data_IF_547678058174
#
_entry.id   IF_547678058174
#
_cell.length_a   1.000
_cell.length_b   1.000
_cell.length_c   1.000
_cell.angle_alpha   90.00
_cell.angle_beta   90.00
_cell.angle_gamma   90.00
#
_symmetry.space_group_name_H-M   'P 1'
#
loop_
_entity.id
_entity.type
_entity.pdbx_description
1 polymer ?
#
# COMPACT_ATOMS: atom_id res chain seq x y z
N UNK A 1 11.33 14.80 -10.22
CA UNK A 1 12.53 15.13 -10.90
C UNK A 1 13.09 16.06 -10.54
N UNK A 2 14.72 16.27 -10.49
CA UNK A 2 15.19 17.36 -10.80
C UNK A 2 16.71 17.53 -11.48
N UNK A 3 16.52 18.73 -12.38
CA UNK A 3 17.70 18.99 -13.11
C UNK A 3 18.45 19.97 -12.88
N UNK A 4 19.41 19.64 -13.12
CA UNK A 4 20.76 20.52 -12.61
C UNK A 4 21.56 20.97 -13.98
N UNK A 5 21.48 22.33 -13.93
CA UNK A 5 22.57 23.00 -15.38
C UNK A 5 23.65 23.71 -14.64
N UNK A 6 24.48 23.64 -14.93
CA UNK A 6 26.07 24.42 -14.82
C UNK A 6 26.80 24.52 -16.08
N UNK A 7 27.94 25.78 -15.99
CA UNK A 7 28.35 26.37 -16.64
C UNK A 7 29.53 24.61 -17.77
N UNK A 8 29.25 23.77 -17.18
CA UNK A 8 30.20 22.78 -17.80
C UNK A 8 28.96 22.11 -18.79
N UNK A 9 28.14 21.92 -18.21
CA UNK A 9 26.70 21.23 -18.95
C UNK A 9 25.98 22.27 -19.91
N UNK A 10 26.06 23.26 -19.69
CA UNK A 10 26.42 24.25 -21.49
C UNK A 10 27.23 24.19 -22.22
N UNK A 11 27.99 23.82 -21.87
CA UNK A 11 29.22 23.62 -22.81
C UNK A 11 29.47 22.25 -23.53
N UNK A 12 28.83 21.09 -22.61
CA UNK A 12 28.71 19.95 -23.49
C UNK A 12 27.52 19.78 -23.71
N UNK A 13 26.48 20.46 -23.82
CA UNK A 13 24.90 20.07 -24.30
C UNK A 13 24.35 19.25 -23.05
N UNK A 14 24.29 19.47 -21.99
CA UNK A 14 23.88 18.45 -20.87
C UNK A 14 23.00 18.68 -20.16
N UNK A 15 22.46 17.89 -19.18
CA UNK A 15 22.14 18.69 -17.94
C UNK A 15 21.93 17.20 -16.98
N UNK A 16 22.49 17.39 -16.02
CA UNK A 16 22.15 16.20 -14.42
C UNK A 16 20.49 16.36 -14.59
N UNK A 17 20.18 14.89 -13.98
CA UNK A 17 18.96 14.74 -14.01
C UNK A 17 18.88 13.84 -12.50
N UNK A 18 18.19 14.15 -11.83
CA UNK A 18 18.57 13.24 -10.30
C UNK A 18 16.63 12.88 -10.28
N UNK A 19 16.68 11.64 -9.74
CA UNK A 19 15.30 10.86 -9.17
C UNK A 19 15.25 11.16 -7.85
N UNK A 20 14.06 11.21 -7.53
CA UNK A 20 13.56 10.98 -5.95
C UNK A 20 12.88 9.92 -5.35
N UNK A 21 12.83 8.82 -6.68
CA UNK A 21 11.90 7.80 -5.96
C UNK A 21 13.59 6.60 -5.78
N UNK A 22 14.28 6.89 -6.40
CA UNK A 22 15.66 5.89 -6.64
C UNK A 22 16.87 6.74 -6.11
N UNK A 23 16.32 8.17 -6.12
CA UNK A 23 17.65 8.76 -5.10
C UNK A 23 19.45 8.64 -6.67
N UNK A 24 18.83 7.81 -7.28
CA UNK A 24 19.64 8.04 -8.94
C UNK A 24 20.01 9.09 -9.84
N UNK A 25 21.29 9.61 -10.51
CA UNK A 25 22.08 10.28 -11.12
C UNK A 25 22.71 10.26 -12.26
N UNK A 26 21.95 10.87 -13.05
CA UNK A 26 22.56 10.69 -14.79
C UNK A 26 22.16 11.98 -15.62
N UNK A 27 23.29 12.10 -16.31
CA UNK A 27 23.46 12.92 -17.34
C UNK A 27 22.21 12.68 -18.67
N UNK A 28 21.97 14.00 -19.36
CA UNK A 28 20.97 13.68 -20.56
C UNK A 28 21.16 14.84 -21.28
N UNK A 29 21.11 14.64 -22.94
CA UNK A 29 20.87 15.96 -23.67
C UNK A 29 20.28 16.66 -23.67
N UNK A 30 20.90 17.95 -23.56
CA UNK A 30 19.65 18.63 -23.69
C UNK A 30 18.72 18.47 -25.18
N UNK A 31 19.38 18.17 -26.64
CA UNK A 31 18.32 17.91 -27.44
C UNK A 31 17.06 16.43 -27.09
N UNK A 32 17.52 15.66 -26.18
CA UNK A 32 16.48 14.65 -25.63
C UNK A 32 15.97 14.98 -24.42
N UNK A 33 16.19 15.98 -23.76
CA UNK A 33 15.85 15.80 -22.60
C UNK A 33 14.32 15.97 -22.29
N UNK A 34 13.40 16.06 -23.24
CA UNK A 34 11.98 16.66 -22.98
C UNK A 34 11.41 15.37 -23.41
N UNK A 35 11.67 14.66 -23.84
CA UNK A 35 11.21 13.30 -24.17
C UNK A 35 11.24 12.17 -23.32
N UNK A 36 12.79 12.57 -23.11
CA UNK A 36 13.58 12.04 -21.48
C UNK A 36 12.62 11.81 -20.38
N UNK A 37 12.22 13.16 -20.16
CA UNK A 37 11.40 13.41 -18.67
C UNK A 37 10.18 12.97 -18.84
N UNK A 38 9.47 13.16 -20.36
CA UNK A 38 8.10 12.30 -19.98
C UNK A 38 8.28 10.73 -20.09
N UNK A 39 9.08 10.00 -20.17
CA UNK A 39 9.30 8.91 -20.08
C UNK A 39 9.39 8.65 -18.69
N UNK A 40 10.44 9.44 -18.32
CA UNK A 40 11.13 9.41 -16.59
C UNK A 40 9.66 9.29 -15.81
N UNK A 41 9.01 10.08 -16.04
CA UNK A 41 7.61 10.44 -15.19
C UNK A 41 6.57 9.23 -15.04
N UNK A 42 6.51 8.49 -15.95
CA UNK A 42 6.14 7.21 -16.23
C UNK A 42 6.80 6.17 -15.49
N UNK A 43 7.95 6.33 -15.70
CA UNK A 43 8.73 5.41 -14.90
C UNK A 43 8.76 5.59 -13.10
N UNK A 44 8.78 6.60 -13.03
CA UNK A 44 8.11 7.02 -11.62
C UNK A 44 7.24 6.48 -11.08
N UNK A 45 6.13 6.90 -11.56
CA UNK A 45 4.57 6.82 -11.62
C UNK A 45 4.84 5.48 -11.01
N UNK A 46 5.02 4.03 -12.02
CA UNK A 46 5.33 2.86 -12.27
C UNK A 46 5.83 2.57 -11.17
N UNK A 47 7.25 2.97 -10.73
CA UNK A 47 7.81 2.27 -9.09
C UNK A 47 7.59 2.89 -7.95
N UNK A 48 6.46 3.78 -8.01
CA UNK A 48 6.61 4.30 -6.62
C UNK A 48 4.73 3.58 -6.71
N UNK A 49 4.00 3.22 -7.39
CA UNK A 49 2.77 1.93 -7.98
C UNK A 49 3.09 0.79 -7.51
N UNK A 50 4.19 0.20 -7.92
CA UNK A 50 4.68 -1.19 -7.78
C UNK A 50 5.33 -1.31 -6.12
N UNK A 51 5.57 -0.23 -5.29
CA UNK A 51 6.51 0.23 -4.62
C UNK A 51 4.81 -0.16 -3.29
N UNK A 52 4.16 0.22 -3.56
CA UNK A 52 2.82 0.66 -2.78
C UNK A 52 2.06 -0.22 -2.82
N UNK A 53 1.71 -1.04 -3.91
CA UNK A 53 1.13 -2.34 -4.09
C UNK A 53 1.76 -3.78 -3.32
N UNK A 54 3.56 -3.55 -3.68
CA UNK A 54 4.13 -4.41 -2.73
C UNK A 54 4.41 -4.75 -1.56
N UNK A 55 4.19 -3.20 -0.86
CA UNK A 55 3.88 -3.07 0.69
C UNK A 55 2.40 -3.72 0.90
N UNK A 56 1.58 -3.05 0.45
CA UNK A 56 -0.05 -3.45 0.53
C UNK A 56 0.14 -4.83 0.73
N UNK A 57 0.46 -5.60 -0.25
CA UNK A 57 0.15 -7.07 -0.37
C UNK A 57 1.16 -7.83 0.88
N UNK A 58 2.24 -7.51 1.08
CA UNK A 58 3.12 -7.38 2.15
C UNK A 58 2.39 -7.75 3.65
N UNK A 59 1.71 -6.94 4.18
CA UNK A 59 1.36 -6.12 4.98
C UNK A 59 -0.26 -6.60 5.25
N UNK A 60 -0.67 -7.42 3.90
CA UNK A 60 -1.99 -7.90 4.51
C UNK A 60 -2.42 -9.77 4.28
N UNK A 61 -2.93 -9.81 5.33
CA UNK A 61 -2.74 -11.42 6.05
C UNK A 61 -3.87 -11.87 6.37
N UNK A 62 -4.28 -12.93 5.58
CA UNK A 62 -5.65 -13.40 5.67
C UNK A 62 -5.38 -14.51 7.32
N UNK A 63 -6.56 -14.12 8.12
CA UNK A 63 -6.83 -14.53 9.10
C UNK A 63 -7.62 -15.64 9.66
N UNK A 64 -7.83 -16.31 10.16
CA UNK A 64 -9.45 -17.37 10.79
C UNK A 64 -9.45 -17.92 11.93
N UNK A 65 -8.39 -17.25 12.73
CA UNK A 65 -8.64 -16.81 14.49
C UNK A 65 -8.25 -15.48 15.41
N UNK A 66 -8.92 -15.66 16.33
CA UNK A 66 -8.61 -14.29 17.21
C UNK A 66 -7.47 -14.22 17.45
N UNK A 67 -6.62 -15.13 17.62
CA UNK A 67 -5.15 -15.06 18.30
C UNK A 67 -4.20 -14.60 16.84
N UNK A 68 -4.38 -15.13 15.78
CA UNK A 68 -3.61 -14.62 14.83
C UNK A 68 -4.38 -13.49 14.32
N UNK A 69 -5.64 -12.95 14.45
CA UNK A 69 -6.13 -11.62 14.39
C UNK A 69 -5.06 -10.70 15.36
N UNK A 70 -4.58 -11.19 16.10
CA UNK A 70 -4.40 -9.92 17.33
C UNK A 70 -2.73 -9.95 17.00
N UNK A 71 -2.36 -10.75 16.77
CA UNK A 71 -1.13 -10.82 15.96
C UNK A 71 -0.87 -9.86 14.67
N UNK A 72 -1.66 -10.40 13.87
CA UNK A 72 -1.54 -9.08 12.45
C UNK A 72 -1.64 -7.42 13.25
N UNK A 73 -2.49 -7.40 13.87
CA UNK A 73 -2.65 -5.93 14.58
C UNK A 73 -1.98 -5.71 15.59
N UNK A 74 -1.64 -6.24 16.32
CA UNK A 74 -0.59 -5.46 17.42
C UNK A 74 0.99 -6.42 17.15
N UNK A 75 1.48 -6.76 16.60
CA UNK A 75 2.52 -7.65 16.29
C UNK A 75 3.37 -6.98 14.71
N UNK A 76 2.46 -7.61 13.83
CA UNK A 76 2.82 -7.39 12.66
C UNK A 76 2.58 -5.99 12.20
N UNK A 77 1.44 -5.26 12.68
CA UNK A 77 1.19 -3.96 12.50
C UNK A 77 0.67 -4.30 10.66
N UNK A 78 -0.30 -4.53 10.55
CA UNK A 78 -0.62 -5.00 8.97
C UNK A 78 -2.41 -4.73 9.04
N UNK A 79 -2.85 -5.05 8.15
CA UNK A 79 -3.95 -5.62 7.62
C UNK A 79 -4.10 -7.05 7.93
N UNK A 80 -5.68 -6.85 8.30
CA UNK A 80 -5.70 -8.46 8.53
C UNK A 80 -7.24 -8.30 8.03
N UNK A 81 -7.22 -9.36 6.85
CA UNK A 81 -8.52 -10.03 6.11
C UNK A 81 -9.12 -10.90 6.48
N UNK A 82 -10.31 -11.13 7.62
CA UNK A 82 -10.99 -11.32 8.25
C UNK A 82 -12.77 -11.85 8.20
N UNK A 83 -13.06 -12.94 8.83
CA UNK A 83 -14.50 -12.84 8.95
C UNK A 83 -15.44 -12.37 10.06
N UNK A 84 -16.38 -11.32 9.70
CA UNK A 84 -17.31 -10.22 10.20
C UNK A 84 -18.37 -11.02 10.03
N UNK A 85 -18.67 -10.81 11.16
CA UNK A 85 -20.46 -11.53 11.08
C UNK A 85 -21.63 -10.36 10.68
N UNK A 86 -21.00 -9.02 9.94
CA UNK A 86 -22.29 -8.23 9.29
C UNK A 86 -22.93 -7.48 10.79
N UNK A 87 -22.43 -7.16 11.78
CA UNK A 87 -23.23 -6.52 12.90
C UNK A 87 -22.01 -5.42 13.52
N UNK A 88 -22.48 -4.06 13.56
CA UNK A 88 -21.84 -3.10 13.85
C UNK A 88 -21.73 -3.12 15.82
N UNK A 89 -22.77 -4.17 16.40
CA UNK A 89 -21.67 -4.35 17.65
C UNK A 89 -20.37 -5.19 17.49
N UNK A 90 -20.58 -6.23 16.95
CA UNK A 90 -19.18 -6.83 16.52
C UNK A 90 -17.85 -5.69 16.31
N UNK A 91 -18.15 -5.19 15.03
CA UNK A 91 -17.39 -3.97 14.98
C UNK A 91 -16.80 -3.27 16.14
N UNK A 92 -18.08 -2.73 16.89
CA UNK A 92 -17.64 -2.07 18.24
C UNK A 92 -16.59 -2.84 19.04
N UNK A 93 -16.83 -4.05 19.70
CA UNK A 93 -16.36 -4.99 20.37
C UNK A 93 -14.81 -5.00 19.76
N UNK A 94 -14.81 -5.22 18.55
CA UNK A 94 -13.11 -5.41 18.23
C UNK A 94 -12.08 -4.58 18.39
N UNK A 95 -13.18 -2.71 17.61
CA UNK A 95 -12.38 -1.53 17.78
C UNK A 95 -11.71 -1.52 19.35
N UNK A 96 -13.07 -1.80 20.62
CA UNK A 96 -12.63 -1.70 21.92
C UNK A 96 -11.58 -2.55 22.49
N UNK A 97 -11.41 -3.30 21.99
CA UNK A 97 -10.65 -4.56 22.32
C UNK A 97 -9.46 -4.32 21.37
N UNK A 98 -8.90 -3.99 20.37
CA UNK A 98 -7.45 -3.49 19.70
C UNK A 98 -7.18 -2.03 18.87
N UNK A 99 -8.27 -1.44 18.81
CA UNK A 99 -8.25 -0.22 18.36
C UNK A 99 -8.41 -0.55 16.74
N UNK A 100 -8.64 -1.67 16.16
CA UNK A 100 -8.95 -2.17 14.80
C UNK A 100 -10.27 -1.60 14.46
N UNK A 101 -10.46 -0.97 13.06
CA UNK A 101 -11.90 -0.89 12.49
C UNK A 101 -11.64 -1.48 11.11
N UNK A 102 -12.70 -1.82 10.89
CA UNK A 102 -13.33 -1.87 9.25
C UNK A 102 -12.65 -0.69 8.59
N UNK A 103 -11.99 -1.33 7.31
CA UNK A 103 -11.23 -0.37 6.16
C UNK A 103 -12.20 -0.42 5.11
N UNK A 104 -12.43 -1.69 4.60
CA UNK A 104 -13.58 -1.37 3.58
C UNK A 104 -13.55 -2.96 3.33
N UNK A 105 -15.12 -3.41 2.89
CA UNK A 105 -15.06 -4.48 2.46
C UNK A 105 -14.73 -4.80 1.00
N UNK A 106 -13.92 -5.89 0.44
CA UNK A 106 -13.16 -5.79 -0.86
C UNK A 106 -14.05 -6.45 -2.29
N UNK A 107 -14.55 -5.16 -3.06
CA UNK A 107 -15.63 -5.32 -4.15
C UNK A 107 -15.27 -6.44 -5.00
N UNK A 108 -14.03 -6.96 -5.04
CA UNK A 108 -13.74 -8.19 -5.96
C UNK A 108 -13.54 -9.30 -5.31
N UNK A 109 -13.97 -9.57 -4.39
CA UNK A 109 -13.83 -10.96 -3.28
C UNK A 109 -15.32 -11.64 -3.05
N UNK A 110 -14.81 -13.33 -3.93
CA UNK A 110 -15.88 -14.12 -3.70
C UNK A 110 -16.34 -14.27 -2.68
N UNK A 111 -17.41 -14.64 -2.75
CA UNK A 111 -18.31 -14.94 -1.25
C UNK A 111 -17.97 -16.05 -0.71
N UNK A 112 -17.19 -16.07 0.36
CA UNK A 112 -16.51 -17.26 1.23
C UNK A 112 -17.47 -17.45 2.41
N UNK A 113 -18.44 -18.36 2.82
CA UNK A 113 -18.69 -18.72 4.24
C UNK A 113 -17.32 -19.10 5.14
N UNK A 114 -17.97 -18.24 6.03
CA UNK A 114 -16.24 -18.67 7.64
C UNK A 114 -17.47 -18.08 8.79
N UNK A 115 -16.92 -17.75 9.78
CA UNK A 115 -16.87 -17.58 11.17
C UNK A 115 -16.42 -16.54 11.45
N UNK A 116 -17.07 -15.54 12.10
CA UNK A 116 -16.51 -14.70 12.44
C UNK A 116 -15.30 -14.50 13.25
N UNK A 117 -14.30 -13.79 13.46
CA UNK A 117 -13.09 -14.28 14.09
C UNK A 117 -13.16 -13.91 15.78
N UNK A 118 -14.07 -13.02 16.01
CA UNK A 118 -14.37 -12.30 17.36
C UNK A 118 -15.49 -13.37 17.88
N UNK A 119 -16.58 -13.44 17.25
CA UNK A 119 -17.91 -14.20 18.14
C UNK A 119 -17.71 -15.80 17.62
N UNK A 120 -17.63 -16.24 16.35
CA UNK A 120 -17.89 -17.31 16.15
C UNK A 120 -18.84 -17.52 15.31
N UNK A 121 -19.65 -16.62 14.88
CA UNK A 121 -21.32 -16.34 13.79
C UNK A 121 -20.63 -16.28 12.49
N UNK A 122 -22.20 -16.60 11.61
CA UNK A 122 -21.80 -17.44 10.93
C UNK A 122 -21.48 -15.69 9.94
N UNK A 123 -20.38 -15.91 8.86
CA UNK A 123 -19.97 -14.58 7.66
C UNK A 123 -20.13 -15.42 6.50
N UNK A 124 -20.65 -14.74 6.04
CA UNK A 124 -20.54 -14.72 3.55
C UNK A 124 -19.00 -14.05 3.58
N UNK A 125 -18.42 -13.58 4.15
CA UNK A 125 -17.56 -12.69 3.51
C UNK A 125 -16.21 -12.21 4.23
N UNK A 126 -15.19 -12.03 3.97
CA UNK A 126 -13.69 -10.90 5.03
C UNK A 126 -14.07 -9.61 4.47
N UNK A 127 -13.99 -9.17 5.38
CA UNK A 127 -13.64 -7.48 5.78
C UNK A 127 -12.00 -7.24 5.79
N UNK A 128 -11.39 -5.89 5.78
CA UNK A 128 -10.07 -5.48 5.99
C UNK A 128 -10.21 -4.80 7.34
N UNK A 129 -9.76 -5.08 8.03
CA UNK A 129 -10.01 -4.47 9.65
C UNK A 129 -7.81 -4.00 9.60
N UNK A 130 -7.90 -2.76 10.17
CA UNK A 130 -6.91 -2.22 10.94
C UNK A 130 -6.66 -1.08 11.87
N UNK A 131 -5.60 -0.67 12.74
CA UNK A 131 -5.52 0.27 13.34
C UNK A 131 -5.52 1.51 12.51
N UNK A 132 -6.26 2.53 12.91
CA UNK A 132 -5.74 3.80 12.73
C UNK A 132 -4.66 4.48 13.75
N UNK A 133 -4.01 5.03 13.15
CA UNK A 133 -2.49 5.74 13.53
C UNK A 133 -3.07 6.64 15.02
#
# INVERSE_FOLDING_TARGET
VRLAVGMRDLESGSVEVARRDTKEKFVVAMDSLHERILGLMDEIQANLFERAAGYRAEKTHVVNSWDEFLDVINVKEGFALAHWDGTGETEEKIKELTKATIRCIPLDQETEAGNCVLTGNPSQGRVVFAKAY
#
